data_IF_757729281045
#
_entry.id   IF_757729281045
#
_cell.length_a   1.000
_cell.length_b   1.000
_cell.length_c   1.000
_cell.angle_alpha   90.00
_cell.angle_beta   90.00
_cell.angle_gamma   90.00
#
_symmetry.space_group_name_H-M   'P 1'
#
loop_
_entity.id
_entity.type
_entity.pdbx_description
1 polymer ?
#
# COMPACT_ATOMS: atom_id res chain seq x y z
N UNK A 1 28.58 -72.59 24.65
CA UNK A 1 28.03 -72.34 25.82
C UNK A 1 26.72 -71.52 25.87
N UNK A 2 25.89 -72.11 25.92
CA UNK A 2 24.11 -71.61 26.16
C UNK A 2 23.72 -70.17 25.96
N UNK A 3 22.35 -70.16 24.89
CA UNK A 3 21.64 -70.16 25.32
C UNK A 3 21.00 -69.45 26.43
N UNK A 4 19.66 -68.82 26.18
CA UNK A 4 17.82 -68.69 25.57
C UNK A 4 17.87 -67.96 25.90
N UNK A 5 16.71 -66.44 24.83
CA UNK A 5 15.06 -66.98 25.11
C UNK A 5 14.38 -66.52 26.05
N UNK A 6 12.89 -65.63 25.82
CA UNK A 6 11.78 -65.47 26.46
C UNK A 6 11.23 -64.94 27.71
N UNK A 7 10.59 -63.95 27.30
CA UNK A 7 9.21 -63.81 27.64
C UNK A 7 8.26 -63.62 28.49
N UNK A 8 7.59 -62.05 28.67
CA UNK A 8 6.22 -62.42 30.04
C UNK A 8 6.14 -61.36 30.98
N UNK A 9 4.96 -60.44 30.46
CA UNK A 9 3.58 -60.23 31.36
C UNK A 9 3.81 -60.06 33.09
N UNK A 10 2.98 -59.49 33.28
CA UNK A 10 1.80 -58.66 33.55
C UNK A 10 1.56 -58.03 35.12
N UNK A 11 0.85 -56.91 34.82
CA UNK A 11 -0.19 -56.66 36.08
C UNK A 11 0.25 -56.41 37.48
N UNK A 12 0.14 -55.53 38.32
CA UNK A 12 -1.10 -55.41 39.02
C UNK A 12 -0.83 -55.35 40.78
N UNK A 13 -1.33 -54.37 41.60
CA UNK A 13 -2.06 -54.21 43.10
C UNK A 13 -0.70 -53.99 44.02
N UNK A 14 -0.98 -53.68 45.27
CA UNK A 14 -1.72 -52.15 45.84
C UNK A 14 -0.91 -51.79 47.22
N UNK A 15 -1.92 -50.77 47.62
CA UNK A 15 -1.73 -50.95 49.08
C UNK A 15 -1.27 -49.42 50.24
N UNK A 16 -1.57 -48.32 50.57
CA UNK A 16 -2.64 -48.56 51.21
C UNK A 16 -3.53 -47.08 52.05
N UNK A 17 -4.60 -46.96 51.95
CA UNK A 17 -5.51 -46.17 53.22
C UNK A 17 -5.22 -44.89 53.07
N UNK A 18 -6.14 -43.84 53.78
CA UNK A 18 -7.55 -44.37 54.69
C UNK A 18 -8.31 -43.48 54.51
N UNK A 19 -9.51 -43.96 54.88
CA UNK A 19 -11.09 -43.30 54.79
C UNK A 19 -11.50 -42.51 56.00
N UNK A 20 -12.44 -41.45 56.20
CA UNK A 20 -13.86 -41.69 56.34
C UNK A 20 -14.48 -40.39 56.42
N UNK A 21 -15.85 -40.15 55.60
CA UNK A 21 -17.31 -40.53 56.05
C UNK A 21 -17.97 -40.34 57.34
N UNK A 22 -19.23 -39.30 58.22
CA UNK A 22 -20.25 -38.71 56.98
C UNK A 22 -21.18 -38.84 58.63
N UNK A 23 -21.79 -37.07 58.44
CA UNK A 23 -23.21 -37.50 59.10
C UNK A 23 -23.71 -35.73 58.84
N UNK A 24 -25.26 -36.09 59.01
CA UNK A 24 -26.43 -35.08 58.26
C UNK A 24 -26.92 -34.17 59.88
N UNK A 25 -27.98 -33.17 59.84
CA UNK A 25 -29.09 -32.88 60.17
C UNK A 25 -28.46 -30.98 61.17
N UNK A 26 -29.93 -29.97 61.44
CA UNK A 26 -30.89 -30.23 60.69
C UNK A 26 -31.16 -28.41 61.20
N UNK A 27 -32.07 -27.72 60.21
CA UNK A 27 -32.84 -26.44 60.63
C UNK A 27 -32.59 -24.74 60.24
N UNK A 28 -33.54 -24.68 59.79
CA UNK A 28 -33.61 -22.99 59.15
C UNK A 28 -34.51 -22.20 60.65
N UNK A 29 -34.87 -21.19 60.31
CA UNK A 29 -36.11 -20.31 59.85
C UNK A 29 -35.62 -19.06 59.19
N UNK A 30 -36.47 -18.60 58.22
CA UNK A 30 -37.14 -17.28 57.93
C UNK A 30 -36.47 -15.75 58.45
N UNK A 31 -36.61 -14.82 57.67
CA UNK A 31 -36.97 -14.50 56.42
C UNK A 31 -36.52 -13.04 55.55
N UNK A 32 -36.49 -13.55 53.96
CA UNK A 32 -36.36 -12.46 53.32
C UNK A 32 -35.68 -11.49 52.82
N UNK A 33 -35.18 -10.93 51.81
CA UNK A 33 -34.31 -10.38 51.14
C UNK A 33 -33.97 -10.39 49.46
N UNK A 34 -34.45 -10.36 48.59
CA UNK A 34 -34.33 -10.64 47.12
C UNK A 34 -33.32 -9.85 46.71
N UNK A 35 -32.32 -10.15 46.19
CA UNK A 35 -30.90 -9.63 45.13
C UNK A 35 -30.45 -10.91 44.25
N UNK A 36 -30.35 -10.55 43.08
CA UNK A 36 -30.00 -11.36 42.03
C UNK A 36 -28.30 -11.81 41.74
N UNK A 37 -28.03 -12.66 41.18
CA UNK A 37 -26.21 -13.17 41.38
C UNK A 37 -25.64 -12.26 40.14
N UNK A 38 -24.15 -11.86 41.01
CA UNK A 38 -23.26 -11.30 39.57
C UNK A 38 -23.10 -12.47 38.53
N UNK A 39 -23.07 -12.30 37.35
CA UNK A 39 -22.78 -12.96 36.24
C UNK A 39 -21.43 -12.24 35.80
N UNK A 40 -20.05 -13.04 36.23
CA UNK A 40 -19.15 -12.79 35.83
C UNK A 40 -19.04 -12.92 34.35
N UNK A 41 -18.60 -11.59 33.93
CA UNK A 41 -18.21 -10.84 32.76
C UNK A 41 -17.01 -11.68 32.58
N UNK A 42 -17.76 -12.44 31.63
CA UNK A 42 -16.17 -13.34 30.05
C UNK A 42 -15.57 -11.77 29.73
N UNK A 43 -13.90 -11.88 29.95
CA UNK A 43 -13.65 -11.31 29.38
C UNK A 43 -13.60 -11.28 27.74
N UNK A 44 -14.60 -9.98 27.28
CA UNK A 44 -14.62 -9.89 25.42
C UNK A 44 -13.13 -9.21 25.26
N UNK A 45 -12.46 -10.41 24.76
CA UNK A 45 -11.36 -9.89 24.00
C UNK A 45 -11.86 -9.37 22.77
N UNK A 46 -11.65 -7.77 23.15
CA UNK A 46 -11.40 -6.91 22.51
C UNK A 46 -10.06 -7.30 21.15
N UNK A 47 -10.86 -7.60 20.06
CA UNK A 47 -10.01 -7.72 18.81
C UNK A 47 -10.11 -6.31 18.30
N UNK A 48 -8.96 -5.55 19.16
CA UNK A 48 -8.56 -4.27 17.97
C UNK A 48 -7.67 -5.00 16.87
N UNK A 49 -8.30 -5.16 16.22
CA UNK A 49 -7.03 -4.97 14.72
C UNK A 49 -7.17 -3.17 13.85
N UNK A 50 -6.05 -2.86 14.63
CA UNK A 50 -5.72 -1.70 14.36
C UNK A 50 -4.93 -2.03 12.96
N UNK A 51 -5.84 -1.86 11.90
CA UNK A 51 -5.32 -2.41 10.36
C UNK A 51 -4.45 -1.59 10.47
N UNK A 52 -3.10 -1.34 10.76
CA UNK A 52 -1.84 -0.95 10.26
C UNK A 52 -1.61 -1.07 9.09
N UNK A 53 -1.41 0.02 7.94
CA UNK A 53 -1.08 -0.79 6.17
C UNK A 53 0.50 -1.43 6.22
N UNK A 54 0.32 -2.10 5.30
CA UNK A 54 1.39 -2.96 4.81
C UNK A 54 2.67 -2.22 4.84
N UNK A 55 3.38 -2.90 5.23
CA UNK A 55 5.14 -1.57 5.20
C UNK A 55 5.43 -2.36 3.16
N UNK A 56 6.16 -0.90 2.33
CA UNK A 56 6.43 -1.65 1.38
C UNK A 56 8.25 -1.15 1.76
N UNK A 57 9.17 -2.03 1.00
CA UNK A 57 10.31 -1.78 1.08
C UNK A 57 10.22 -1.49 -0.52
N UNK A 58 11.08 -0.19 -1.32
CA UNK A 58 11.89 -0.03 -2.35
C UNK A 58 13.34 -0.36 -2.60
N UNK A 59 14.01 -1.25 -2.73
CA UNK A 59 15.46 -1.68 -3.33
C UNK A 59 16.01 -1.65 -4.62
N UNK A 60 17.31 -1.27 -4.91
CA UNK A 60 17.85 -1.46 -5.83
C UNK A 60 19.31 -2.15 -5.56
N UNK A 61 19.58 -2.65 -6.60
CA UNK A 61 20.84 -3.63 -6.94
C UNK A 61 21.91 -2.16 -7.02
N UNK A 62 23.34 -2.67 -6.64
CA UNK A 62 24.41 -2.15 -7.09
C UNK A 62 24.56 -1.81 -8.92
N UNK A 63 24.20 -0.31 -9.05
CA UNK A 63 25.13 0.12 -10.44
C UNK A 63 23.46 0.01 -11.05
N UNK A 64 22.70 0.26 -10.65
CA UNK A 64 20.83 0.31 -11.32
C UNK A 64 21.27 1.65 -12.29
N UNK A 65 20.93 1.38 -13.32
CA UNK A 65 20.77 2.78 -14.41
C UNK A 65 20.06 4.21 -13.72
N UNK A 66 20.09 5.08 -14.14
CA UNK A 66 20.07 6.55 -13.85
C UNK A 66 18.54 6.43 -13.86
N UNK A 67 17.70 6.23 -14.89
CA UNK A 67 15.99 5.76 -14.98
C UNK A 67 15.55 5.01 -13.64
N UNK A 68 16.37 4.04 -13.39
CA UNK A 68 15.87 3.27 -12.47
C UNK A 68 15.70 3.62 -10.82
N UNK A 69 16.90 4.69 -10.47
CA UNK A 69 17.21 5.58 -9.10
C UNK A 69 16.28 6.55 -9.47
N UNK A 70 15.90 7.38 -10.54
CA UNK A 70 14.59 8.43 -10.56
C UNK A 70 13.38 7.61 -10.58
N UNK A 71 12.97 6.49 -10.82
CA UNK A 71 11.90 5.92 -10.83
C UNK A 71 11.36 5.11 -9.26
N UNK A 72 12.56 4.95 -8.81
CA UNK A 72 12.65 4.39 -7.19
C UNK A 72 11.90 5.76 -6.72
N UNK A 73 12.68 6.95 -6.61
CA UNK A 73 12.81 8.44 -5.88
C UNK A 73 11.32 8.79 -6.17
N UNK A 74 10.48 8.95 -7.71
CA UNK A 74 8.93 8.83 -8.19
C UNK A 74 8.65 8.16 -7.48
N UNK A 75 8.57 7.06 -7.57
CA UNK A 75 7.64 6.02 -6.64
C UNK A 75 7.53 5.84 -5.48
N UNK A 76 8.36 6.89 -4.67
CA UNK A 76 8.58 6.73 -3.06
C UNK A 76 7.96 7.94 -2.69
N UNK A 77 7.72 9.07 -3.44
CA UNK A 77 6.65 10.32 -3.39
C UNK A 77 5.64 10.00 -4.03
N UNK A 78 5.13 9.26 -4.78
CA UNK A 78 3.93 9.15 -5.25
C UNK A 78 2.84 8.07 -4.14
N UNK A 79 3.33 7.09 -3.39
CA UNK A 79 3.04 6.28 -3.00
C UNK A 79 3.24 6.43 -1.54
N UNK A 80 2.73 6.03 -0.68
CA UNK A 80 2.04 7.08 0.76
C UNK A 80 3.13 6.68 1.55
N UNK A 81 3.47 6.96 2.73
CA UNK A 81 4.83 6.63 3.81
C UNK A 81 5.18 5.97 4.30
N UNK A 82 4.10 4.49 4.27
CA UNK A 82 4.39 2.89 4.12
C UNK A 82 5.48 2.29 3.61
N UNK A 83 5.42 3.31 1.89
CA UNK A 83 6.44 2.62 1.03
C UNK A 83 7.73 3.34 1.56
N UNK A 84 8.64 2.38 1.73
CA UNK A 84 10.53 3.23 2.26
C UNK A 84 11.44 2.83 1.11
N UNK A 85 11.86 3.61 0.73
CA UNK A 85 13.33 3.53 -0.27
C UNK A 85 14.54 2.77 1.45
N UNK A 86 14.95 1.98 1.07
CA UNK A 86 16.13 1.27 1.41
C UNK A 86 17.56 1.18 0.78
N UNK A 87 18.42 0.96 1.33
CA UNK A 87 20.00 0.87 0.70
C UNK A 87 20.01 0.16 -0.17
N UNK A 88 21.34 -0.05 -0.94
CA UNK A 88 21.62 -0.54 -2.10
C UNK A 88 21.88 -2.33 -2.07
N UNK A 89 21.10 -3.31 -2.29
CA UNK A 89 21.55 -4.54 -2.81
C UNK A 89 22.99 -5.06 -3.18
N UNK A 90 23.80 -5.95 -3.31
CA UNK A 90 25.08 -6.47 -3.66
C UNK A 90 24.31 -7.05 -5.33
N UNK A 91 25.48 -6.90 -6.17
CA UNK A 91 25.15 -7.27 -7.92
C UNK A 91 23.64 -9.08 -8.30
N UNK A 92 24.36 -9.28 -7.33
CA UNK A 92 23.49 -10.83 -6.86
C UNK A 92 23.10 -10.94 -5.53
N UNK A 93 22.28 -11.36 -5.29
CA UNK A 93 21.18 -11.83 -4.24
C UNK A 93 20.38 -12.59 -4.54
N UNK A 94 19.84 -13.89 -3.48
CA UNK A 94 18.98 -14.87 -3.89
C UNK A 94 17.78 -13.91 -3.10
N UNK A 95 16.52 -15.04 -3.40
CA UNK A 95 15.13 -14.76 -2.46
C UNK A 95 14.84 -14.47 -0.94
N UNK A 96 16.19 -15.50 -0.48
CA UNK A 96 16.35 -15.42 1.03
C UNK A 96 17.03 -14.20 1.34
N UNK A 97 18.24 -13.61 0.94
CA UNK A 97 18.77 -11.96 0.91
C UNK A 97 17.16 -11.47 1.20
N UNK A 98 16.56 -11.55 0.34
CA UNK A 98 15.49 -10.06 0.58
C UNK A 98 14.46 -10.53 1.07
N UNK A 99 14.31 -11.69 1.95
CA UNK A 99 13.23 -11.94 2.93
C UNK A 99 14.42 -11.76 4.21
N UNK A 100 15.04 -11.90 4.02
CA UNK A 100 16.02 -11.50 5.78
C UNK A 100 15.70 -9.63 5.39
N UNK A 101 16.37 -9.28 4.58
CA UNK A 101 15.96 -7.83 4.52
C UNK A 101 14.36 -7.43 5.14
N UNK A 102 13.72 -7.92 4.42
CA UNK A 102 12.29 -8.07 4.76
C UNK A 102 11.59 -8.00 6.28
N UNK A 103 12.26 -9.05 6.86
CA UNK A 103 12.20 -9.26 8.05
C UNK A 103 13.15 -8.35 9.35
N UNK A 104 14.14 -7.99 8.49
CA UNK A 104 15.03 -7.15 9.71
C UNK A 104 14.21 -5.68 9.23
N UNK A 105 13.33 -5.02 8.51
CA UNK A 105 13.07 -3.88 8.28
C UNK A 105 11.17 -4.02 8.64
N UNK A 106 10.46 -5.39 8.96
CA UNK A 106 9.57 -5.48 9.00
C UNK A 106 8.45 -4.85 8.06
N UNK A 107 8.66 -5.30 6.73
CA UNK A 107 8.19 -5.35 5.75
C UNK A 107 7.19 -6.43 5.02
N UNK A 108 6.35 -6.13 4.70
CA UNK A 108 5.31 -7.25 3.95
C UNK A 108 5.67 -7.49 2.57
N UNK A 109 5.93 -6.25 2.13
CA UNK A 109 6.20 -6.32 0.78
C UNK A 109 7.45 -5.60 0.47
N UNK A 110 8.05 -6.30 -0.98
CA UNK A 110 9.30 -5.74 -1.69
C UNK A 110 9.73 -5.94 -2.99
N UNK A 111 10.15 -4.40 -3.61
CA UNK A 111 10.23 -4.33 -4.44
C UNK A 111 11.59 -3.76 -5.22
N UNK A 112 12.04 -5.14 -5.90
CA UNK A 112 13.75 -5.06 -6.08
C UNK A 112 14.01 -4.61 -7.53
N UNK A 113 14.53 -3.48 -7.61
CA UNK A 113 15.03 -3.70 -9.16
C UNK A 113 16.77 -4.19 -9.24
N UNK A 114 16.74 -5.17 -9.65
CA UNK A 114 18.19 -5.82 -9.87
C UNK A 114 18.52 -5.42 -12.06
N UNK A 115 20.08 -4.81 -11.22
CA UNK A 115 20.71 -4.58 -12.70
C UNK A 115 21.89 -5.84 -12.72
N UNK A 116 21.97 -6.78 -13.47
CA UNK A 116 23.23 -7.27 -14.30
C UNK A 116 23.69 -6.98 -15.35
N UNK A 117 24.97 -6.81 -15.15
CA UNK A 117 26.52 -6.47 -16.23
C UNK A 117 25.65 -7.19 -17.74
N UNK A 118 25.01 -8.61 -17.54
CA UNK A 118 25.20 -9.48 -19.08
C UNK A 118 23.32 -9.38 -19.01
N UNK A 119 22.77 -8.94 -18.25
CA UNK A 119 21.04 -8.79 -18.81
C UNK A 119 20.86 -7.71 -20.05
N UNK A 120 19.69 -7.78 -20.89
CA UNK A 120 19.75 -6.93 -21.75
C UNK A 120 18.61 -5.70 -21.11
N UNK A 121 18.15 -5.61 -19.76
CA UNK A 121 17.42 -4.49 -19.29
C UNK A 121 17.92 -5.25 -18.01
N UNK A 122 16.88 -4.18 -16.67
CA UNK A 122 16.88 -4.10 -15.70
C UNK A 122 15.72 -5.22 -15.15
N UNK A 123 15.68 -5.86 -13.69
CA UNK A 123 14.82 -6.91 -13.39
C UNK A 123 14.37 -6.49 -12.45
N UNK A 124 12.68 -6.37 -12.55
CA UNK A 124 12.06 -5.72 -11.21
C UNK A 124 11.42 -7.12 -10.24
N UNK A 125 11.92 -7.48 -9.73
CA UNK A 125 11.56 -8.35 -8.20
C UNK A 125 10.11 -7.95 -7.81
N UNK A 126 8.74 -8.29 -7.82
CA UNK A 126 7.81 -8.14 -6.96
C UNK A 126 7.31 -8.91 -5.88
N UNK A 127 7.90 -9.02 -4.58
CA UNK A 127 7.85 -9.70 -3.35
C UNK A 127 6.58 -9.20 -2.42
N UNK A 128 5.91 -10.80 -2.66
CA UNK A 128 4.71 -10.29 -1.40
C UNK A 128 4.35 -11.24 -0.40
N UNK A 129 4.76 -11.36 1.31
CA UNK A 129 4.31 -11.93 1.68
C UNK A 129 2.72 -12.63 2.02
N UNK A 130 2.79 -13.95 2.26
CA UNK A 130 2.19 -14.87 1.71
C UNK A 130 2.05 -15.66 2.90
N UNK A 131 0.46 -16.11 3.92
CA UNK A 131 0.54 -16.69 4.77
C UNK A 131 0.10 -18.55 4.26
N UNK A 132 0.43 -18.62 2.92
CA UNK A 132 -0.13 -19.60 2.09
C UNK A 132 0.88 -21.13 2.31
N UNK A 133 0.80 -22.16 3.08
CA UNK A 133 1.60 -23.01 3.69
C UNK A 133 2.62 -23.72 2.27
N UNK A 134 2.18 -23.42 1.10
CA UNK A 134 3.16 -24.19 -0.22
C UNK A 134 4.10 -23.11 -0.26
N UNK A 135 4.62 -22.04 0.29
CA UNK A 135 5.64 -21.18 0.17
C UNK A 135 6.88 -21.72 1.08
N UNK A 136 7.98 -22.00 0.76
CA UNK A 136 8.90 -22.52 1.81
C UNK A 136 9.32 -21.21 2.25
N UNK A 137 9.73 -19.72 1.77
CA UNK A 137 10.42 -18.80 2.36
C UNK A 137 9.21 -18.01 2.60
N UNK A 138 8.06 -18.01 3.04
CA UNK A 138 6.55 -17.42 3.48
C UNK A 138 6.52 -16.09 2.41
N UNK A 139 6.86 -15.99 1.10
CA UNK A 139 6.76 -14.87 0.55
C UNK A 139 6.33 -15.34 -1.09
N UNK A 140 5.27 -14.61 -1.62
CA UNK A 140 5.21 -14.98 -2.97
C UNK A 140 6.23 -14.15 -3.67
N UNK A 141 6.77 -14.48 -5.01
CA UNK A 141 7.75 -13.68 -6.00
C UNK A 141 7.13 -13.94 -7.17
N UNK A 142 7.18 -13.01 -8.02
CA UNK A 142 7.33 -12.93 -9.39
C UNK A 142 8.55 -11.60 -10.23
N UNK A 143 8.61 -12.12 -11.20
CA UNK A 143 10.22 -11.22 -11.42
C UNK A 143 9.55 -10.70 -13.28
N UNK A 144 9.55 -9.55 -13.52
CA UNK A 144 9.30 -8.64 -14.48
C UNK A 144 11.04 -8.73 -15.17
N UNK A 145 11.03 -8.52 -16.21
CA UNK A 145 12.14 -7.65 -17.06
C UNK A 145 10.98 -6.04 -17.28
N UNK A 146 12.01 -5.29 -16.67
CA UNK A 146 11.80 -3.47 -16.83
C UNK A 146 12.07 -2.83 -18.26
N UNK A 147 11.42 -2.51 -18.82
CA UNK A 147 11.34 -1.68 -20.24
C UNK A 147 10.40 -0.43 -19.90
N UNK A 148 10.89 0.83 -21.14
CA UNK A 148 10.35 2.12 -21.49
C UNK A 148 10.06 2.83 -19.82
N UNK A 149 11.28 3.33 -19.29
CA UNK A 149 10.90 3.84 -17.91
C UNK A 149 11.16 5.16 -18.35
N UNK A 150 9.89 5.87 -18.02
CA UNK A 150 9.88 7.46 -18.34
C UNK A 150 9.80 7.98 -16.58
N UNK A 151 10.33 8.97 -16.51
CA UNK A 151 10.30 9.28 -14.90
C UNK A 151 9.64 10.62 -15.68
N UNK A 152 9.25 11.07 -13.97
CA UNK A 152 8.79 12.21 -13.88
C UNK A 152 9.43 13.62 -14.12
N UNK A 153 10.31 14.03 -14.06
CA UNK A 153 10.66 15.00 -14.38
C UNK A 153 11.24 14.92 -16.34
N UNK A 154 11.17 13.47 -16.67
CA UNK A 154 10.87 13.59 -18.43
C UNK A 154 10.02 14.18 -19.02
N UNK A 155 8.73 13.35 -18.02
CA UNK A 155 7.07 13.85 -18.65
C UNK A 155 6.73 15.05 -18.11
N UNK A 156 5.99 15.88 -18.53
CA UNK A 156 5.07 16.91 -18.02
C UNK A 156 3.66 16.61 -18.19
N UNK A 157 3.81 16.06 -16.81
CA UNK A 157 2.21 16.06 -16.53
C UNK A 157 1.38 17.35 -15.88
N UNK A 158 -0.02 16.92 -15.96
CA UNK A 158 -0.72 18.28 -15.56
C UNK A 158 -1.71 17.59 -14.13
N UNK A 159 -1.54 16.20 -13.91
CA UNK A 159 -1.81 15.92 -12.66
C UNK A 159 -0.78 16.21 -11.24
N UNK A 160 -1.36 17.15 -9.97
CA UNK A 160 -0.60 17.03 -9.24
C UNK A 160 -1.02 16.66 -8.15
N UNK A 161 -1.32 15.20 -7.73
CA UNK A 161 -1.91 14.68 -6.72
C UNK A 161 -0.95 15.02 -5.28
N UNK A 162 -1.42 15.10 -4.48
CA UNK A 162 -1.12 15.18 -3.06
C UNK A 162 0.06 14.13 -3.06
N UNK A 163 1.42 14.18 -1.78
CA UNK A 163 2.23 13.50 -1.99
C UNK A 163 2.05 12.51 -1.25
N UNK A 164 2.27 11.39 -1.05
CA UNK A 164 1.77 10.48 0.31
C UNK A 164 0.90 9.96 0.27
N UNK A 165 0.32 10.32 -0.65
CA UNK A 165 -1.41 9.86 0.02
C UNK A 165 -1.76 8.09 -0.71
N UNK A 166 -3.08 8.08 -0.18
CA UNK A 166 -3.35 6.55 -0.29
C UNK A 166 -3.38 6.34 -1.97
N UNK A 167 -3.37 5.31 -2.23
CA UNK A 167 -3.06 4.86 -4.38
C UNK A 167 -4.19 3.53 -4.16
N UNK A 168 -5.21 3.37 -4.83
CA UNK A 168 -6.09 2.78 -5.56
C UNK A 168 -5.30 1.64 -6.89
N UNK A 169 -5.50 0.71 -6.80
CA UNK A 169 -5.15 0.11 -7.62
C UNK A 169 -6.33 -0.47 -8.92
N UNK A 170 -6.10 -0.16 -10.45
CA UNK A 170 -7.00 -1.08 -11.33
C UNK A 170 -6.34 -1.66 -12.53
N UNK A 171 -6.92 -3.14 -12.41
CA UNK A 171 -6.27 -4.18 -13.30
C UNK A 171 -7.39 -4.29 -14.80
N UNK A 172 -6.98 -4.79 -15.41
CA UNK A 172 -8.11 -4.82 -16.49
C UNK A 172 -8.29 -6.62 -16.40
N UNK A 173 -9.54 -6.72 -17.12
CA UNK A 173 -10.21 -8.10 -17.17
C UNK A 173 -8.80 -9.05 -17.70
N UNK A 174 -7.53 -8.72 -18.26
CA UNK A 174 -7.19 -9.83 -19.26
C UNK A 174 -5.89 -10.65 -18.00
N UNK A 175 -5.93 -9.63 -17.09
CA UNK A 175 -5.72 -10.45 -15.62
C UNK A 175 -5.94 -11.99 -15.19
N UNK A 176 -7.26 -12.28 -15.69
CA UNK A 176 -8.14 -13.18 -14.79
C UNK A 176 -7.73 -14.51 -16.04
N UNK A 177 -7.01 -14.43 -16.72
CA UNK A 177 -7.13 -15.00 -18.14
C UNK A 177 -5.83 -16.57 -18.02
N UNK A 178 -5.02 -16.15 -17.05
CA UNK A 178 -4.21 -17.54 -16.59
C UNK A 178 -3.89 -17.20 -15.32
N UNK A 179 -3.06 -18.24 -14.56
CA UNK A 179 -3.21 -18.22 -13.64
C UNK A 179 -1.50 -17.41 -13.05
N UNK A 180 -0.60 -17.73 -13.73
CA UNK A 180 0.36 -16.84 -13.79
C UNK A 180 0.12 -15.24 -13.59
N UNK A 181 -0.78 -14.77 -14.69
CA UNK A 181 -1.34 -12.88 -14.40
C UNK A 181 -1.89 -13.19 -13.09
N UNK A 182 -3.14 -13.73 -12.69
CA UNK A 182 -3.60 -13.43 -11.25
C UNK A 182 -2.63 -13.76 -10.33
N UNK A 183 -1.74 -14.69 -10.03
CA UNK A 183 -0.36 -14.20 -9.02
C UNK A 183 0.16 -12.81 -9.20
N UNK A 184 0.31 -12.07 -10.62
CA UNK A 184 1.14 -11.11 -11.12
C UNK A 184 0.05 -9.95 -10.44
N UNK A 185 -1.15 -9.92 -10.70
CA UNK A 185 -2.11 -9.29 -9.81
C UNK A 185 -2.29 -8.98 -8.48
N UNK A 186 -2.49 -10.55 -8.10
CA UNK A 186 -2.41 -10.61 -6.48
C UNK A 186 -1.01 -9.66 -6.01
N UNK A 187 0.14 -10.09 -6.28
CA UNK A 187 1.50 -9.25 -5.69
C UNK A 187 1.38 -7.90 -6.01
N UNK A 188 0.73 -7.33 -7.43
CA UNK A 188 0.92 -5.78 -7.55
C UNK A 188 -0.21 -5.45 -7.05
N UNK A 189 -1.47 -5.99 -6.53
CA UNK A 189 -2.61 -5.05 -5.98
C UNK A 189 -1.50 -5.14 -4.53
N UNK A 190 -1.04 -6.00 -3.57
CA UNK A 190 -0.86 -5.45 -2.28
C UNK A 190 0.68 -4.71 -2.50
N UNK A 191 1.41 -4.80 -3.45
CA UNK A 191 2.53 -3.77 -3.41
C UNK A 191 1.98 -2.05 -3.64
N UNK A 192 1.24 -2.49 -4.43
CA UNK A 192 0.46 -0.71 -5.26
C UNK A 192 -1.07 -0.34 -4.25
N UNK A 193 -1.64 -1.12 -3.62
CA UNK A 193 -3.35 -0.66 -3.47
C UNK A 193 -2.57 -0.43 -1.78
N UNK A 194 -2.80 0.59 -1.91
CA UNK A 194 -2.79 1.27 0.09
C UNK A 194 -3.93 1.46 0.43
N UNK A 195 -5.12 1.43 0.37
CA UNK A 195 -6.50 1.57 0.43
C UNK A 195 -6.59 0.61 1.33
N UNK A 196 -7.06 1.24 2.72
CA UNK A 196 -7.45 0.22 3.73
C UNK A 196 -8.30 -0.08 3.57
N UNK A 197 -9.10 -1.47 3.10
CA UNK A 197 -10.25 -1.92 3.43
C UNK A 197 -11.28 -1.75 4.61
N UNK A 198 -11.38 -0.63 4.85
CA UNK A 198 -12.45 0.04 5.67
C UNK A 198 -13.60 -1.03 6.09
N UNK A 199 -13.43 -2.02 6.78
CA UNK A 199 -14.71 -2.70 6.91
C UNK A 199 -15.66 -1.78 7.96
N UNK A 200 -15.49 -1.03 8.68
CA UNK A 200 -16.10 -0.39 9.64
C UNK A 200 -16.63 0.80 9.20
N UNK A 201 -17.81 1.24 8.92
CA UNK A 201 -19.01 2.47 8.85
C UNK A 201 -17.97 3.63 8.60
N UNK A 202 -18.09 4.20 7.17
CA UNK A 202 -16.92 5.26 7.05
C UNK A 202 -16.88 6.42 8.33
N UNK A 203 -16.10 6.25 9.22
CA UNK A 203 -15.54 7.54 10.10
C UNK A 203 -14.89 8.74 8.63
N UNK A 204 -15.63 9.74 9.03
CA UNK A 204 -16.16 11.33 8.20
C UNK A 204 -14.69 11.01 7.19
N UNK A 205 -14.02 10.45 7.29
CA UNK A 205 -12.64 10.67 6.58
C UNK A 205 -12.86 10.30 4.93
N UNK A 206 -14.04 10.96 4.16
CA UNK A 206 -14.37 11.22 2.82
C UNK A 206 -13.88 10.14 2.41
N UNK A 207 -14.58 9.91 1.18
CA UNK A 207 -14.05 8.45 -0.24
C UNK A 207 -13.17 9.64 -0.97
N UNK A 208 -12.23 9.84 -1.05
CA UNK A 208 -10.90 10.30 -1.42
C UNK A 208 -10.50 9.47 -2.04
N UNK A 209 -10.38 9.19 -3.56
CA UNK A 209 -9.58 8.59 -4.26
C UNK A 209 -8.73 9.72 -4.71
N UNK A 210 -7.28 9.58 -4.97
CA UNK A 210 -6.74 10.60 -4.94
C UNK A 210 -5.69 9.95 -6.31
N UNK A 211 -5.17 8.43 -6.31
CA UNK A 211 -4.34 8.14 -7.32
C UNK A 211 -4.88 7.05 -7.63
N UNK A 212 -4.79 6.80 -8.85
CA UNK A 212 -5.21 5.57 -9.62
C UNK A 212 -3.30 5.18 -10.26
N UNK A 213 -2.90 3.58 -9.83
CA UNK A 213 -2.14 3.29 -10.37
C UNK A 213 -2.88 1.79 -11.40
N UNK A 214 -2.85 2.48 -12.59
CA UNK A 214 -3.77 1.29 -13.48
C UNK A 214 -2.55 0.20 -14.32
N UNK A 215 -2.88 -0.76 -14.36
CA UNK A 215 -1.87 -1.91 -15.31
C UNK A 215 -2.87 -2.28 -16.03
N UNK A 216 -2.26 -2.37 -17.47
CA UNK A 216 -2.88 -3.24 -18.58
C UNK A 216 -2.00 -3.54 -19.13
N UNK A 217 -2.46 -4.96 -20.44
CA UNK A 217 -2.24 -5.68 -20.75
C UNK A 217 -1.93 -5.18 -22.29
N UNK A 218 -0.75 -5.20 -23.08
CA UNK A 218 -0.26 -4.84 -24.25
C UNK A 218 0.80 -6.11 -25.08
N UNK A 219 0.33 -6.43 -25.71
CA UNK A 219 1.59 -7.17 -26.56
C UNK A 219 2.19 -7.93 -25.98
N UNK A 220 1.42 -8.93 -24.49
CA UNK A 220 1.84 -9.87 -23.72
C UNK A 220 2.44 -8.72 -22.92
N UNK A 221 2.62 -7.69 -22.84
CA UNK A 221 3.71 -6.81 -21.56
C UNK A 221 2.79 -6.23 -20.86
N UNK A 222 2.58 -5.50 -19.26
CA UNK A 222 2.01 -5.11 -18.67
C UNK A 222 2.56 -3.91 -18.43
N UNK A 223 1.42 -2.58 -19.04
CA UNK A 223 2.08 -1.17 -19.03
C UNK A 223 1.39 -0.86 -17.91
N UNK A 224 2.49 0.33 -16.97
CA UNK A 224 1.82 0.76 -15.53
C UNK A 224 1.85 2.51 -15.99
N UNK A 225 0.59 2.97 -15.71
CA UNK A 225 0.88 4.04 -15.32
C UNK A 225 -0.26 5.04 -13.94
N UNK A 226 0.09 5.62 -14.15
CA UNK A 226 -0.41 6.53 -12.68
C UNK A 226 -1.51 8.12 -12.89
N UNK A 227 -2.20 7.90 -12.55
CA UNK A 227 -3.50 8.84 -12.94
C UNK A 227 -3.79 9.43 -11.82
N UNK A 228 -4.20 11.19 -11.14
CA UNK A 228 -5.00 11.67 -10.09
C UNK A 228 -6.07 11.97 -10.29
N UNK A 229 -7.01 11.38 -9.95
CA UNK A 229 -8.44 12.23 -9.68
C UNK A 229 -8.77 13.02 -9.00
N UNK A 230 -9.20 14.13 -10.01
CA UNK A 230 -9.54 15.10 -9.16
C UNK A 230 -11.00 15.27 -9.13
N UNK A 231 -11.47 15.62 -8.21
CA UNK A 231 -13.49 15.98 -8.31
C UNK A 231 -13.46 17.14 -8.13
N UNK A 232 -14.03 17.56 -9.25
CA UNK A 232 -14.79 18.87 -9.71
C UNK A 232 -16.06 19.16 -8.80
N UNK A 233 -15.58 20.12 -8.22
CA UNK A 233 -17.24 20.72 -7.39
C UNK A 233 -16.74 22.56 -7.64
N UNK A 234 -17.76 22.60 -7.50
CA UNK A 234 -17.57 24.49 -7.59
C UNK A 234 -17.29 25.13 -6.40
N UNK A 235 -17.46 24.49 -5.33
CA UNK A 235 -16.93 25.33 -3.88
C UNK A 235 -14.95 24.69 -4.43
N UNK A 236 -14.51 23.76 -4.99
CA UNK A 236 -13.28 23.13 -4.88
C UNK A 236 -12.64 24.38 -6.24
N UNK A 237 -13.30 24.63 -7.20
CA UNK A 237 -13.21 25.89 -8.23
C UNK A 237 -13.05 27.05 -7.55
N UNK A 238 -13.89 27.40 -6.35
CA UNK A 238 -13.97 28.92 -6.00
C UNK A 238 -12.55 28.71 -5.22
N UNK A 239 -11.95 27.83 -4.62
CA UNK A 239 -11.10 28.02 -3.31
C UNK A 239 -9.82 27.62 -4.60
N UNK A 240 -9.81 27.23 -5.23
CA UNK A 240 -8.03 26.77 -6.55
C UNK A 240 -8.37 28.57 -6.89
N UNK A 241 -9.52 29.38 -7.65
CA UNK A 241 -10.02 30.56 -8.03
C UNK A 241 -9.07 31.50 -6.72
N UNK A 242 -9.34 31.53 -5.66
CA UNK A 242 -8.93 32.17 -4.71
C UNK A 242 -7.42 32.19 -4.31
N UNK A 243 -7.00 30.89 -4.49
CA UNK A 243 -5.40 30.46 -4.23
C UNK A 243 -4.75 30.97 -5.90
N UNK A 244 -5.36 30.95 -6.61
CA UNK A 244 -4.60 31.78 -8.21
C UNK A 244 -4.27 33.23 -7.98
N UNK A 245 -5.85 33.79 -7.05
CA UNK A 245 -5.85 35.21 -7.67
C UNK A 245 -4.56 35.75 -6.35
N UNK A 246 -3.96 34.66 -4.91
CA UNK A 246 -3.43 35.14 -3.95
C UNK A 246 -2.14 34.84 -4.49
N UNK A 247 -1.45 33.74 -5.18
CA UNK A 247 -0.60 33.76 -5.79
C UNK A 247 0.11 34.93 -6.70
N UNK A 248 -1.04 35.58 -8.12
CA UNK A 248 -0.52 36.27 -8.37
C UNK A 248 -0.71 37.55 -7.67
N UNK A 249 -1.35 37.98 -6.85
CA UNK A 249 -0.84 39.32 -5.87
C UNK A 249 0.48 39.23 -5.45
N UNK A 250 0.76 38.19 -4.55
CA UNK A 250 2.16 37.96 -3.97
C UNK A 250 3.18 37.79 -4.90
N UNK A 251 2.74 37.15 -6.31
CA UNK A 251 4.37 37.09 -7.82
C UNK A 251 4.60 38.59 -8.16
N UNK A 252 3.07 39.73 -8.20
CA UNK A 252 2.77 41.09 -8.78
C UNK A 252 3.94 41.46 -7.29
N UNK A 253 3.27 41.95 -6.18
CA UNK A 253 4.27 42.07 -4.94
C UNK A 253 5.88 41.86 -5.48
N UNK A 254 5.89 40.28 -5.20
CA UNK A 254 7.55 40.23 -5.51
C UNK A 254 8.00 41.27 -7.15
N UNK A 255 7.28 40.92 -7.60
CA UNK A 255 7.63 41.69 -8.86
C UNK A 255 7.67 43.71 -8.63
N UNK A 256 6.86 44.30 -7.67
CA UNK A 256 6.95 45.16 -7.74
C UNK A 256 8.29 45.40 -6.64
N UNK A 257 8.64 44.85 -5.15
CA UNK A 257 10.00 44.37 -4.85
C UNK A 257 10.99 44.18 -5.65
N UNK A 258 11.08 43.44 -6.51
CA UNK A 258 11.91 43.48 -7.57
C UNK A 258 12.57 44.55 -8.54
N UNK A 259 11.21 45.07 -8.73
CA UNK A 259 10.73 46.67 -9.48
C UNK A 259 11.89 47.78 -8.45
N UNK A 260 11.32 47.93 -7.24
CA UNK A 260 11.85 48.52 -6.07
C UNK A 260 13.40 48.69 -5.53
N UNK A 261 14.21 47.58 -5.79
CA UNK A 261 15.27 47.53 -5.79
C UNK A 261 15.87 47.89 -7.25
N UNK A 262 15.42 48.45 -8.30
CA UNK A 262 15.93 49.24 -9.56
C UNK A 262 15.31 50.39 -9.86
N UNK A 263 14.47 50.97 -9.16
CA UNK A 263 13.82 52.67 -9.47
C UNK A 263 13.35 53.12 -8.01
N UNK A 264 14.15 53.86 -7.22
CA UNK A 264 13.52 54.18 -6.11
C UNK A 264 13.12 55.56 -7.20
N UNK A 265 12.07 55.74 -8.23
CA UNK A 265 11.59 57.30 -8.65
C UNK A 265 10.07 56.89 -8.71
N UNK A 266 9.22 58.15 -8.14
CA UNK A 266 7.99 58.87 -8.92
C UNK A 266 6.51 57.85 -7.96
N UNK A 267 5.79 58.92 -7.12
CA UNK A 267 4.66 58.22 -6.70
C UNK A 267 3.53 58.73 -8.29
N UNK A 268 2.05 57.74 -7.55
CA UNK A 268 0.83 57.89 -7.30
C UNK A 268 -0.07 56.95 -7.20
N UNK A 269 -0.79 56.65 -6.83
CA UNK A 269 -1.93 55.70 -6.14
C UNK A 269 -3.31 55.61 -7.22
N UNK A 270 -3.37 54.47 -7.93
CA UNK A 270 -4.94 55.01 -8.66
C UNK A 270 -5.83 53.42 -8.40
N UNK A 271 -7.21 53.75 -7.33
CA UNK A 271 -8.37 53.28 -7.51
C UNK A 271 -8.12 51.19 -7.23
N UNK A 272 -9.40 51.53 -6.31
CA UNK A 272 -9.76 49.97 -5.94
C UNK A 272 -10.66 49.53 -7.42
N UNK A 273 -10.64 48.34 -7.66
CA UNK A 273 -11.04 47.19 -8.53
C UNK A 273 -12.78 47.35 -7.86
N UNK A 274 -13.73 47.96 -8.04
CA UNK A 274 -15.06 47.48 -7.99
C UNK A 274 -15.34 46.08 -8.49
N UNK A 275 -15.75 44.79 -7.75
CA UNK A 275 -16.39 43.71 -8.07
C UNK A 275 -17.41 44.04 -8.50
N UNK A 276 -17.81 43.00 -9.95
CA UNK A 276 -19.45 43.05 -10.88
C UNK A 276 -19.98 42.45 -10.13
N UNK A 277 -21.34 42.96 -9.90
CA UNK A 277 -22.18 41.51 -9.09
C UNK A 277 -23.19 40.94 -9.71
N UNK A 278 -23.06 40.33 -11.11
CA UNK A 278 -23.65 39.59 -12.01
C UNK A 278 -22.93 37.92 -11.63
N UNK A 279 -22.00 37.77 -10.86
CA UNK A 279 -21.32 36.64 -10.39
C UNK A 279 -22.38 35.96 -9.75
N UNK A 280 -23.02 36.54 -8.72
CA UNK A 280 -23.83 36.22 -7.63
C UNK A 280 -25.47 35.67 -8.22
N UNK A 281 -25.32 36.09 -9.26
CA UNK A 281 -27.30 35.60 -9.75
C UNK A 281 -26.56 34.43 -10.25
N UNK A 282 -25.31 33.71 -10.53
CA UNK A 282 -25.22 32.36 -11.01
C UNK A 282 -25.05 31.50 -9.93
N UNK A 283 -24.87 32.21 -8.76
CA UNK A 283 -24.84 31.41 -7.80
C UNK A 283 -25.73 30.35 -7.08
N UNK A 284 -27.17 31.18 -7.16
CA UNK A 284 -28.37 30.99 -6.50
C UNK A 284 -29.17 29.90 -7.26
N UNK A 285 -28.59 29.53 -8.81
CA UNK A 285 -29.66 28.29 -9.44
C UNK A 285 -28.56 27.10 -9.35
N UNK A 286 -27.94 26.36 -8.54
CA UNK A 286 -27.12 25.95 -8.71
C UNK A 286 -26.41 24.76 -7.57
N UNK A 287 -27.81 24.20 -7.13
CA UNK A 287 -27.42 23.50 -5.62
C UNK A 287 -27.18 22.27 -6.09
N UNK A 288 -28.16 21.37 -7.58
CA UNK A 288 -27.86 20.16 -7.74
C UNK A 288 -27.23 19.34 -8.92
N UNK A 289 -26.17 20.01 -9.11
CA UNK A 289 -25.15 19.25 -9.88
C UNK A 289 -24.15 18.11 -9.13
N UNK A 290 -24.85 16.80 -9.85
CA UNK A 290 -23.59 15.88 -9.71
C UNK A 290 -22.24 16.24 -9.83
N UNK A 291 -20.78 15.93 -8.87
CA UNK A 291 -20.00 16.11 -8.98
C UNK A 291 -19.14 15.49 -10.47
N UNK A 292 -18.37 15.68 -11.60
CA UNK A 292 -17.75 14.72 -12.05
C UNK A 292 -16.15 14.84 -12.36
N UNK A 293 -15.44 13.93 -12.04
CA UNK A 293 -14.19 13.53 -11.91
C UNK A 293 -13.17 13.91 -13.37
N UNK A 294 -12.45 14.86 -13.07
CA UNK A 294 -11.56 14.72 -14.09
C UNK A 294 -9.67 13.84 -13.81
N UNK A 295 -9.40 13.11 -14.51
CA UNK A 295 -8.40 12.15 -14.54
C UNK A 295 -7.39 12.91 -15.58
N UNK A 296 -6.31 13.10 -14.63
CA UNK A 296 -4.86 13.32 -15.43
C UNK A 296 -3.67 12.12 -15.36
N UNK A 297 -2.93 12.29 -16.25
CA UNK A 297 -1.77 11.55 -15.61
C UNK A 297 -0.51 12.29 -14.84
N UNK A 298 0.17 11.53 -13.46
CA UNK A 298 0.66 12.50 -12.52
C UNK A 298 1.81 11.33 -12.40
N UNK A 299 2.27 10.60 -13.16
CA UNK A 299 3.47 9.46 -12.82
C UNK A 299 3.99 8.82 -13.54
N UNK A 300 5.34 8.26 -13.05
CA UNK A 300 6.25 7.68 -13.97
C UNK A 300 5.77 6.57 -15.16
N UNK A 301 5.82 6.05 -16.46
CA UNK A 301 5.54 5.28 -16.98
C UNK A 301 6.45 3.82 -17.31
N UNK A 302 6.19 2.53 -16.61
CA UNK A 302 7.09 1.38 -17.21
C UNK A 302 6.43 0.55 -17.90
N UNK A 303 7.16 -0.71 -18.04
CA UNK A 303 6.70 -1.47 -18.64
C UNK A 303 7.00 -2.84 -18.41
N UNK A 304 6.38 -4.00 -17.62
CA UNK A 304 6.73 -5.04 -17.36
C UNK A 304 6.55 -6.65 -18.16
N UNK A 305 7.71 -7.17 -18.62
CA UNK A 305 7.12 -8.29 -19.31
C UNK A 305 7.28 -9.28 -18.15
N UNK A 306 6.47 -10.05 -18.02
CA UNK A 306 6.80 -11.37 -17.06
C UNK A 306 6.97 -12.17 -18.26
N UNK A 307 8.33 -13.25 -17.20
CA UNK A 307 8.85 -14.21 -17.61
C UNK A 307 8.02 -15.52 -18.45
N UNK A 308 8.40 -16.03 -19.46
CA UNK A 308 6.99 -16.91 -19.86
C UNK A 308 7.04 -18.14 -18.94
N UNK A 309 8.28 -18.09 -18.13
CA UNK A 309 8.08 -19.67 -17.00
C UNK A 309 7.55 -18.85 -16.14
N UNK A 310 7.12 -17.81 -15.57
CA UNK A 310 6.07 -17.23 -14.78
C UNK A 310 4.74 -17.44 -15.04
N UNK A 311 4.35 -17.36 -16.03
CA UNK A 311 3.22 -17.55 -16.75
C UNK A 311 2.90 -18.77 -16.90
N UNK A 312 3.31 -20.00 -17.10
CA UNK A 312 3.52 -21.18 -17.11
C UNK A 312 2.92 -21.71 -15.46
N UNK A 313 1.31 -22.23 -15.30
CA UNK A 313 0.94 -22.89 -14.62
C UNK A 313 1.33 -24.19 -14.14
N UNK A 314 2.33 -24.74 -14.70
CA UNK A 314 2.72 -25.90 -14.45
C UNK A 314 4.14 -25.64 -14.11
N UNK A 315 4.61 -24.51 -14.16
CA UNK A 315 6.21 -24.21 -14.02
C UNK A 315 6.29 -24.24 -12.82
N UNK A 316 7.65 -25.37 -11.97
CA UNK A 316 8.08 -25.02 -10.81
C UNK A 316 9.53 -24.59 -10.93
N UNK A 317 10.08 -23.40 -10.18
CA UNK A 317 11.30 -22.72 -10.23
C UNK A 317 12.39 -23.93 -9.98
N UNK A 318 13.13 -23.81 -10.66
CA UNK A 318 14.64 -25.02 -10.43
C UNK A 318 14.75 -24.59 -9.52
N UNK A 319 15.41 -25.82 -8.33
CA UNK A 319 16.28 -25.37 -7.21
C UNK A 319 17.27 -24.99 -7.71
N UNK A 320 17.91 -23.64 -7.40
CA UNK A 320 19.24 -23.19 -7.52
C UNK A 320 20.19 -24.48 -6.46
N UNK A 321 21.35 -24.57 -7.68
CA UNK A 321 22.04 -25.67 -6.75
C UNK A 321 23.18 -25.31 -5.76
N UNK A 322 23.08 -24.76 -4.30
CA UNK A 322 23.94 -23.97 -3.56
C UNK A 322 25.74 -24.67 -4.14
#
# INVERSE_FOLDING_TARGET
>A
MNHAETVGTENMIAEASIANENSKEMCCPEEVGRQVPEMQCASTKTVTSSHTPKKTLLLLSLKSPGACRQLVNDLTSLLPENTVRDSKLKERFSIYDVADIADMRDAENILVIETRKKSPAPIMWAVAKTDLAASKTGYDVIKFMLTGVYTMSELKFLGNPLANTQMTTLFTEDFEKSAGLRKAKSILLQIFNTTVEIEEEPSTTKDYVDKIASFFILDNSIHVRFYHIQKKTREAEKIIASRLRQEKKLNAEKKEEEKIDEIEANNKPDEEAEVDPNIEAVIASAEDQVPWYEIKECGPRFTLHPRDSDLDDNYTEPQEKN
#
